data_IF_659407694719
#
_entry.id   IF_659407694719
#
_cell.length_a   1.000
_cell.length_b   1.000
_cell.length_c   1.000
_cell.angle_alpha   90.00
_cell.angle_beta   90.00
_cell.angle_gamma   90.00
#
_symmetry.space_group_name_H-M   'P 1'
#
loop_
_entity.id
_entity.type
_entity.pdbx_description
1 polymer ?
#
# COMPACT_ATOMS: atom_id res chain seq x y z
N UNK A 1 -0.31 -2.11 0.48
CA UNK A 1 0.68 -1.82 -0.21
C UNK A 1 0.84 -0.57 -1.77
N UNK A 2 -0.21 0.46 -1.70
CA UNK A 2 -0.22 1.37 -2.92
C UNK A 2 0.93 1.87 -3.00
N UNK A 3 1.31 2.61 -4.62
CA UNK A 3 1.80 4.08 -4.10
C UNK A 3 1.53 5.11 -3.62
N UNK A 4 2.19 5.64 -2.91
CA UNK A 4 1.14 7.20 -2.39
C UNK A 4 0.68 8.03 -3.69
N UNK A 5 1.22 8.21 -4.75
CA UNK A 5 0.68 8.70 -5.88
C UNK A 5 -0.95 8.05 -6.56
N UNK A 6 -0.70 6.63 -6.66
CA UNK A 6 -2.06 5.88 -6.97
C UNK A 6 -2.49 5.83 -5.98
N UNK A 7 -2.73 6.04 -4.52
CA UNK A 7 -3.68 6.42 -3.08
C UNK A 7 -3.82 7.76 -3.38
N UNK A 8 -3.44 8.71 -3.56
CA UNK A 8 -3.82 10.39 -3.92
C UNK A 8 -4.97 10.32 -5.20
N UNK A 9 -4.77 9.18 -6.10
CA UNK A 9 -5.67 9.34 -7.22
C UNK A 9 -6.43 8.47 -7.83
N UNK A 10 -6.97 7.75 -6.23
CA UNK A 10 -8.06 6.65 -6.38
C UNK A 10 -9.05 7.57 -5.76
N UNK A 11 -10.68 7.33 -6.80
CA UNK A 11 -11.72 7.54 -6.73
C UNK A 11 -12.28 6.86 -5.85
N UNK A 12 -13.36 7.47 -5.27
CA UNK A 12 -14.57 6.47 -4.13
C UNK A 12 -15.05 5.25 -5.49
N UNK A 13 -15.64 5.63 -6.49
CA UNK A 13 -16.17 4.63 -7.63
C UNK A 13 -15.12 3.42 -7.87
N UNK A 14 -13.72 3.49 -7.85
CA UNK A 14 -13.04 2.47 -7.77
C UNK A 14 -13.06 1.83 -6.67
N UNK A 15 -13.57 1.58 -5.24
CA UNK A 15 -13.52 0.97 -4.37
C UNK A 15 -14.73 0.57 -4.26
N UNK A 16 -14.66 -0.72 -4.29
CA UNK A 16 -15.34 -2.57 -3.39
C UNK A 16 -15.29 -2.35 -2.97
N UNK A 17 -15.72 -2.49 -1.39
CA UNK A 17 -15.88 -2.44 -0.10
C UNK A 17 -16.85 -3.70 -0.02
N UNK A 18 -17.65 -4.52 -0.66
CA UNK A 18 -18.04 -5.27 -0.36
C UNK A 18 -16.46 -6.80 -1.05
N UNK A 19 -16.02 -6.55 -2.12
CA UNK A 19 -15.10 -6.89 -2.49
C UNK A 19 -13.76 -6.82 -1.97
N UNK A 20 -13.60 -5.92 -1.02
CA UNK A 20 -12.68 -5.67 -0.36
C UNK A 20 -10.91 -5.28 -1.14
N UNK A 21 -11.83 -4.70 -2.50
CA UNK A 21 -10.79 -4.31 -3.63
C UNK A 21 -11.05 -2.88 -3.58
N UNK A 22 -10.39 -2.80 -4.68
CA UNK A 22 -10.05 -1.23 -5.42
C UNK A 22 -8.93 -1.67 -6.74
N UNK A 23 -9.63 -0.84 -7.64
CA UNK A 23 -9.39 -0.78 -9.13
C UNK A 23 -7.96 0.18 -9.21
N UNK A 24 -7.03 0.12 -9.79
CA UNK A 24 -5.78 1.59 -9.87
C UNK A 24 -5.34 1.19 -10.71
N UNK A 25 -6.26 2.65 -11.75
CA UNK A 25 -5.93 3.13 -12.98
C UNK A 25 -4.45 3.39 -13.06
N UNK A 26 -3.60 2.91 -13.83
CA UNK A 26 -2.70 2.43 -14.75
C UNK A 26 -2.12 3.87 -15.24
N UNK A 27 -1.02 4.97 -15.03
CA UNK A 27 -1.08 5.94 -15.46
C UNK A 27 -0.43 5.67 -16.87
N UNK A 28 0.29 6.30 -17.91
CA UNK A 28 1.19 6.25 -19.05
C UNK A 28 2.01 5.08 -19.17
N UNK A 29 1.58 4.52 -19.47
CA UNK A 29 2.31 3.24 -20.00
C UNK A 29 2.55 2.02 -18.21
N UNK A 30 1.53 2.53 -17.57
CA UNK A 30 1.23 0.76 -16.57
C UNK A 30 -0.12 0.69 -16.78
N UNK A 31 -0.22 -0.62 -16.48
CA UNK A 31 -1.32 -1.29 -16.78
C UNK A 31 -2.24 -1.47 -15.42
N UNK A 32 -3.49 -0.85 -15.78
CA UNK A 32 -4.88 -0.99 -14.66
C UNK A 32 -4.64 -2.60 -13.58
N UNK A 33 -4.67 -2.64 -12.27
CA UNK A 33 -4.67 -3.50 -11.52
C UNK A 33 -5.74 -3.34 -10.37
N UNK A 34 -6.13 -5.02 -9.74
CA UNK A 34 -6.95 -4.63 -8.41
C UNK A 34 -5.65 -4.53 -7.67
N UNK A 35 -6.77 -4.30 -6.54
CA UNK A 35 -5.44 -4.12 -5.19
C UNK A 35 -6.52 -4.95 -4.15
N UNK A 36 -6.10 -5.49 -3.70
CA UNK A 36 -6.93 -6.06 -1.90
C UNK A 36 -6.33 -5.20 -1.21
N UNK A 37 -7.80 -5.77 0.24
CA UNK A 37 -7.45 -4.59 1.08
C UNK A 37 -8.11 -5.70 2.45
N UNK A 38 -8.23 -5.28 3.84
CA UNK A 38 -8.57 -5.74 4.58
C UNK A 38 -9.74 -5.12 4.98
N UNK A 39 -10.64 -6.03 6.03
CA UNK A 39 -11.63 -5.54 6.85
C UNK A 39 -11.51 -3.93 7.50
N UNK A 40 -9.86 -4.17 8.03
CA UNK A 40 -9.91 -3.00 9.17
C UNK A 40 -9.47 -1.68 7.77
N UNK A 41 -9.48 -1.69 6.78
CA UNK A 41 -9.12 -0.88 5.76
C UNK A 41 -11.04 -0.56 5.58
N UNK A 42 -11.67 -1.43 4.81
CA UNK A 42 -12.89 -1.02 5.00
C UNK A 42 -13.83 -0.51 6.26
N UNK A 43 -13.03 -0.61 7.35
CA UNK A 43 -13.71 -0.33 8.58
C UNK A 43 -13.18 1.61 8.92
N UNK A 44 -11.88 2.01 8.49
CA UNK A 44 -11.29 3.12 7.80
C UNK A 44 -12.06 3.80 6.92
N UNK A 45 -12.42 3.11 5.89
CA UNK A 45 -13.25 4.03 4.70
C UNK A 45 -14.54 4.14 4.73
N UNK A 46 -15.23 3.33 6.00
CA UNK A 46 -16.90 3.78 6.46
C UNK A 46 -16.43 4.92 7.51
N UNK A 47 -15.32 4.86 8.22
CA UNK A 47 -14.89 5.70 9.33
C UNK A 47 -14.52 7.44 8.88
N UNK A 48 -14.30 6.91 7.27
CA UNK A 48 -13.68 8.16 6.84
C UNK A 48 -14.97 8.92 5.79
N UNK A 49 -15.68 8.25 5.26
CA UNK A 49 -17.06 8.61 4.33
C UNK A 49 -17.70 9.88 4.89
N UNK A 50 -18.21 9.88 6.21
CA UNK A 50 -18.99 11.22 6.52
C UNK A 50 -18.13 12.53 6.51
N UNK A 51 -16.74 12.33 7.03
CA UNK A 51 -16.07 13.32 7.14
C UNK A 51 -15.68 13.75 5.77
N UNK A 52 -15.38 13.08 4.83
CA UNK A 52 -15.16 13.47 3.30
C UNK A 52 -16.48 13.85 2.65
N UNK A 53 -17.65 13.34 2.95
CA UNK A 53 -18.78 14.04 2.31
C UNK A 53 -19.38 15.30 2.51
N UNK A 54 -19.06 15.81 3.95
CA UNK A 54 -18.73 16.73 4.67
C UNK A 54 -17.98 18.46 3.76
N UNK A 55 -16.36 17.54 3.62
CA UNK A 55 -15.38 18.24 2.66
C UNK A 55 -15.67 18.73 1.53
N UNK A 56 -16.33 17.89 0.96
CA UNK A 56 -16.73 17.75 -0.85
C UNK A 56 -18.04 19.46 -0.71
N UNK A 57 -19.14 19.21 0.04
CA UNK A 57 -19.73 20.08 0.86
C UNK A 57 -19.27 21.48 0.52
N UNK A 58 -18.47 21.49 1.08
CA UNK A 58 -17.64 23.05 1.76
C UNK A 58 -16.18 23.42 0.84
N UNK A 59 -16.49 22.14 -0.22
CA UNK A 59 -15.31 22.93 -1.61
C UNK A 59 -16.44 23.29 -3.25
N UNK A 60 -16.17 24.67 -3.31
CA UNK A 60 -16.50 25.79 -4.00
C UNK A 60 -15.64 24.98 -5.22
N UNK A 61 -15.52 23.58 -5.76
CA UNK A 61 -15.26 23.10 -7.11
C UNK A 61 -15.30 21.25 -7.39
N UNK A 62 -15.23 21.43 -8.36
CA UNK A 62 -15.98 19.91 -8.79
C UNK A 62 -14.75 18.97 -8.78
N UNK A 63 -13.37 19.08 -8.72
CA UNK A 63 -12.41 18.59 -8.69
C UNK A 63 -11.97 17.50 -7.25
N UNK A 64 -12.69 17.81 -6.73
CA UNK A 64 -12.93 17.16 -5.07
C UNK A 64 -13.47 16.13 -5.51
N UNK A 65 -14.76 15.89 -6.19
CA UNK A 65 -16.37 15.26 -5.64
C UNK A 65 -15.95 13.98 -5.84
N UNK A 66 -15.15 13.10 -6.20
CA UNK A 66 -14.82 11.71 -6.58
C UNK A 66 -13.91 11.07 -5.98
N UNK A 67 -12.76 12.04 -5.95
CA UNK A 67 -11.64 11.78 -4.99
C UNK A 67 -11.88 10.78 -4.04
N UNK A 68 -10.74 9.65 -3.61
CA UNK A 68 -11.54 9.38 -2.22
C UNK A 68 -10.74 9.64 -1.07
N UNK A 69 -9.63 10.47 -1.08
CA UNK A 69 -9.13 11.38 -0.07
C UNK A 69 -9.25 12.56 -0.76
N UNK A 70 -9.31 13.80 0.78
CA UNK A 70 -9.35 14.85 0.39
C UNK A 70 -8.37 15.78 1.37
N UNK A 71 -8.72 16.73 0.98
CA UNK A 71 -7.24 17.65 2.05
C UNK A 71 -8.44 18.54 2.97
N UNK A 72 -7.66 19.25 3.60
CA UNK A 72 -9.05 19.99 4.83
C UNK A 72 -9.77 20.91 3.71
N UNK A 73 -9.37 21.40 2.92
CA UNK A 73 -10.05 22.41 1.79
C UNK A 73 -11.31 21.37 0.35
N UNK A 74 -11.48 20.27 0.89
CA UNK A 74 -12.06 19.70 0.08
C UNK A 74 -11.75 19.01 -1.48
N UNK A 75 -10.47 19.72 -1.53
CA UNK A 75 -9.58 19.16 -3.12
C UNK A 75 -9.03 18.10 -2.66
N UNK A 76 -8.63 16.76 -3.82
CA UNK A 76 -7.65 15.63 -3.94
C UNK A 76 -6.33 15.46 -3.28
N UNK A 77 -6.14 15.14 -2.82
CA UNK A 77 -4.77 15.02 -1.57
C UNK A 77 -3.58 14.85 -2.56
N UNK A 78 -2.61 15.97 -2.60
CA UNK A 78 -1.55 15.42 -3.26
C UNK A 78 -0.71 14.40 -2.77
N UNK A 79 0.63 13.90 -3.25
CA UNK A 79 1.34 12.85 -2.78
C UNK A 79 2.41 13.85 -1.53
N UNK A 80 2.59 15.00 -1.71
CA UNK A 80 3.61 15.69 -0.45
C UNK A 80 2.37 16.17 0.68
N UNK A 81 1.54 16.20 0.60
CA UNK A 81 0.15 16.35 1.60
C UNK A 81 0.40 15.10 2.59
N UNK A 82 0.29 13.71 1.79
CA UNK A 82 0.10 12.35 2.52
C UNK A 82 1.96 12.31 2.86
N UNK A 83 2.91 12.79 2.50
CA UNK A 83 4.23 12.43 3.49
C UNK A 83 4.29 13.48 4.46
N UNK A 84 3.93 14.74 4.57
CA UNK A 84 3.50 15.49 5.67
C UNK A 84 3.00 15.11 6.67
N UNK A 85 1.46 14.46 6.01
CA UNK A 85 1.21 13.41 7.44
C UNK A 85 1.65 12.14 7.79
N UNK A 86 2.28 11.80 7.11
CA UNK A 86 2.99 10.22 8.07
C UNK A 86 3.90 10.77 8.59
N UNK A 87 4.69 11.81 8.35
CA UNK A 87 5.63 12.86 8.84
C UNK A 87 5.44 13.36 10.45
N UNK A 88 3.97 13.84 10.83
CA UNK A 88 3.49 13.77 11.39
C UNK A 88 3.40 13.21 12.72
N UNK A 89 2.52 12.17 11.66
CA UNK A 89 2.05 10.70 12.61
C UNK A 89 3.52 9.46 13.25
N UNK A 90 4.89 10.10 12.65
CA UNK A 90 5.97 9.68 12.81
C UNK A 90 6.37 10.18 14.11
N UNK A 91 6.52 11.83 14.09
CA UNK A 91 6.97 12.79 15.43
C UNK A 91 5.95 12.07 16.68
N UNK A 92 4.32 11.85 16.27
CA UNK A 92 3.44 11.64 17.24
C UNK A 92 3.25 10.52 18.19
N UNK A 93 4.23 9.01 17.49
CA UNK A 93 4.19 7.67 17.91
C UNK A 93 5.65 7.54 18.13
N UNK A 94 6.98 9.15 18.03
CA UNK A 94 8.28 9.27 18.89
C UNK A 94 9.32 8.30 17.75
N UNK A 95 8.60 7.70 16.22
CA UNK A 95 9.43 7.20 15.50
C UNK A 95 10.51 8.06 14.59
N UNK A 96 11.47 7.65 14.57
CA UNK A 96 12.34 8.32 13.69
C UNK A 96 11.57 8.54 12.06
N UNK A 97 11.76 9.95 11.45
CA UNK A 97 10.96 10.03 9.82
C UNK A 97 11.32 9.56 8.94
N UNK A 98 12.94 8.83 9.22
CA UNK A 98 12.90 7.71 8.58
C UNK A 98 12.48 6.42 8.33
N UNK A 99 12.41 5.92 9.20
CA UNK A 99 11.58 4.53 9.77
C UNK A 99 10.01 4.53 8.89
N UNK A 100 9.27 5.78 9.08
CA UNK A 100 7.48 5.93 8.75
C UNK A 100 7.81 6.96 7.59
N UNK A 101 7.91 5.74 6.23
CA UNK A 101 7.73 6.34 5.24
C UNK A 101 6.71 5.39 4.69
N UNK A 102 5.74 6.18 2.89
CA UNK A 102 5.10 5.49 2.46
C UNK A 102 5.62 3.99 1.76
N UNK A 103 7.42 4.79 1.21
CA UNK A 103 7.86 3.64 0.83
C UNK A 103 7.92 2.52 1.88
N UNK A 104 8.46 2.69 3.02
CA UNK A 104 9.11 1.80 4.18
C UNK A 104 7.32 0.98 4.22
N UNK A 105 6.33 1.47 4.62
CA UNK A 105 5.14 1.29 4.83
C UNK A 105 4.32 -0.14 3.60
N UNK A 106 5.28 0.31 2.63
CA UNK A 106 5.05 -0.94 0.99
C UNK A 106 5.88 -1.45 1.48
N UNK A 107 7.25 -1.59 1.43
CA UNK A 107 8.41 -2.47 2.28
C UNK A 107 7.71 -3.25 3.40
N UNK A 108 7.04 -2.63 4.02
CA UNK A 108 6.58 -3.55 5.24
C UNK A 108 5.53 -4.93 4.75
N UNK A 109 4.36 -4.15 4.55
CA UNK A 109 3.39 -4.49 3.69
C UNK A 109 3.88 -6.14 2.87
N UNK A 110 5.06 -5.80 1.93
CA UNK A 110 5.54 -6.66 0.80
C UNK A 110 6.85 -7.84 1.94
N UNK A 111 7.55 -7.65 2.47
CA UNK A 111 7.87 -8.50 3.74
C UNK A 111 7.27 -9.46 4.47
N UNK A 112 5.87 -8.60 5.11
CA UNK A 112 5.26 -8.85 6.00
C UNK A 112 4.07 -10.22 4.94
N UNK A 113 3.84 -9.57 3.75
CA UNK A 113 3.57 -11.07 3.08
C UNK A 113 4.22 -12.31 3.01
N UNK A 114 5.33 -12.17 2.48
CA UNK A 114 6.56 -12.98 2.64
C UNK A 114 6.67 -13.85 3.32
N UNK A 115 6.85 -13.39 5.14
CA UNK A 115 6.63 -14.14 6.06
C UNK A 115 5.81 -14.92 6.07
N UNK A 116 4.28 -14.46 5.71
CA UNK A 116 3.47 -15.22 6.20
C UNK A 116 3.40 -16.45 4.90
N UNK A 117 4.74 -16.86 3.87
CA UNK A 117 4.46 -17.73 3.07
C UNK A 117 3.28 -17.14 1.89
N UNK A 118 3.01 -15.99 1.00
CA UNK A 118 2.97 -15.42 0.21
C UNK A 118 3.93 -16.08 -0.91
N UNK A 119 3.50 -16.44 -1.75
CA UNK A 119 5.06 -16.75 -2.73
C UNK A 119 5.19 -14.73 -3.93
N UNK A 120 6.69 -14.68 -4.22
CA UNK A 120 6.89 -13.27 -4.53
C UNK A 120 6.41 -13.32 -5.88
N UNK A 121 5.41 -14.19 -6.43
CA UNK A 121 4.70 -13.85 -7.87
C UNK A 121 3.26 -13.31 -7.21
N UNK A 122 2.31 -13.67 -6.45
CA UNK A 122 1.60 -13.18 -6.05
C UNK A 122 2.01 -11.57 -5.41
N UNK A 123 2.67 -11.28 -4.61
CA UNK A 123 3.64 -10.09 -4.02
C UNK A 123 4.20 -8.79 -4.82
N UNK A 124 4.39 -9.55 -6.18
CA UNK A 124 4.68 -8.74 -7.18
C UNK A 124 3.41 -8.27 -7.92
N UNK A 125 2.60 -8.93 -7.91
CA UNK A 125 1.31 -8.85 -8.40
C UNK A 125 0.31 -7.59 -7.69
N UNK A 126 0.31 -8.28 -6.80
CA UNK A 126 -0.37 -6.71 -5.86
C UNK A 126 0.45 -5.61 -5.52
N UNK A 127 1.29 -5.18 -5.43
CA UNK A 127 2.62 -4.14 -5.46
C UNK A 127 2.54 -3.56 -7.33
N UNK A 128 2.04 -4.59 -7.87
CA UNK A 128 1.71 -3.62 -9.67
C UNK A 128 3.22 -3.48 -9.89
N UNK A 129 4.45 -4.07 -10.07
CA UNK A 129 5.83 -4.11 -10.35
C UNK A 129 5.98 -4.06 -12.08
N UNK A 130 6.10 -3.24 -13.20
CA UNK A 130 5.76 -3.90 -14.38
C UNK A 130 7.34 -4.61 -15.18
N UNK A 131 8.18 -4.85 -13.91
CA UNK A 131 9.97 -5.03 -14.66
C UNK A 131 10.14 -6.24 -13.68
N UNK A 132 9.94 -8.11 -14.21
CA UNK A 132 10.52 -8.54 -13.83
C UNK A 132 12.37 -8.61 -14.40
N UNK A 133 12.93 -8.25 -13.41
CA UNK A 133 14.58 -8.43 -14.26
C UNK A 133 14.86 -9.91 -14.29
N UNK A 134 14.52 -11.02 -14.53
CA UNK A 134 15.50 -11.99 -15.04
C UNK A 134 14.61 -13.25 -13.97
N UNK A 135 14.79 -14.28 -14.38
CA UNK A 135 14.41 -15.14 -15.31
C UNK A 135 13.33 -16.49 -15.37
N UNK A 136 12.58 -16.26 -16.06
CA UNK A 136 11.58 -17.62 -16.32
C UNK A 136 10.96 -18.27 -15.48
N UNK A 137 9.60 -18.95 -15.63
CA UNK A 137 8.87 -19.66 -15.29
C UNK A 137 8.25 -18.25 -14.13
N UNK A 138 7.17 -18.35 -13.95
CA UNK A 138 6.33 -18.90 -12.56
C UNK A 138 4.93 -18.69 -13.46
N UNK A 139 3.79 -19.57 -13.88
CA UNK A 139 2.44 -19.92 -13.52
C UNK A 139 1.75 -18.20 -13.85
N UNK A 140 0.60 -18.33 -14.54
CA UNK A 140 -0.50 -17.45 -14.22
C UNK A 140 -1.60 -17.87 -13.19
N UNK A 141 -1.04 -17.59 -12.03
CA UNK A 141 -1.84 -17.13 -11.00
C UNK A 141 -3.11 -16.42 -10.95
N UNK A 142 -4.28 -17.48 -10.80
CA UNK A 142 -5.44 -16.68 -11.32
C UNK A 142 -5.76 -15.48 -10.49
N UNK A 143 -6.63 -14.62 -10.41
CA UNK A 143 -7.59 -13.80 -10.00
C UNK A 143 -7.75 -13.91 -8.11
N UNK A 144 -8.38 -14.90 -8.06
CA UNK A 144 -9.15 -15.93 -7.40
C UNK A 144 -8.07 -16.55 -6.16
N UNK A 145 -7.13 -17.31 -6.60
CA UNK A 145 -6.01 -17.89 -6.15
C UNK A 145 -4.84 -16.69 -5.47
N UNK A 146 -4.57 -15.02 -6.11
CA UNK A 146 -4.20 -14.33 -5.79
C UNK A 146 -5.03 -13.66 -4.29
N UNK A 147 -6.22 -13.77 -4.18
CA UNK A 147 -7.14 -13.44 -3.21
C UNK A 147 -7.23 -14.14 -2.20
N UNK A 148 -7.29 -15.18 -2.19
CA UNK A 148 -6.98 -16.24 -1.29
C UNK A 148 -5.54 -16.33 -0.27
N UNK A 149 -4.58 -16.54 -0.88
CA UNK A 149 -3.41 -16.04 -0.08
C UNK A 149 -2.93 -14.83 0.58
N UNK A 150 -3.85 -13.84 -0.18
CA UNK A 150 -3.29 -12.85 0.59
C UNK A 150 -4.54 -12.40 1.59
N UNK A 151 -5.98 -12.85 1.57
CA UNK A 151 -6.40 -12.90 2.88
C UNK A 151 -6.12 -14.29 4.14
N UNK A 152 -5.61 -15.43 3.17
CA UNK A 152 -4.49 -16.16 4.20
C UNK A 152 -3.70 -15.44 5.15
N UNK A 153 -3.18 -15.24 4.33
CA UNK A 153 -1.72 -14.49 4.99
C UNK A 153 -1.92 -13.17 5.86
N UNK A 154 -3.37 -11.94 5.80
CA UNK A 154 -3.55 -11.23 6.40
C UNK A 154 -4.48 -11.75 7.26
N UNK A 155 -5.00 -12.70 7.73
CA UNK A 155 -5.73 -13.74 9.02
C UNK A 155 -4.81 -13.96 10.10
N UNK A 156 -3.61 -14.18 10.04
CA UNK A 156 -2.79 -15.21 10.84
C UNK A 156 -2.35 -13.58 12.20
N UNK A 157 -3.09 -12.63 11.82
CA UNK A 157 -2.70 -11.26 12.30
C UNK A 157 -3.31 -11.48 13.61
N UNK A 158 -3.25 -11.76 15.37
CA UNK A 158 -4.14 -11.10 16.29
C UNK A 158 -4.15 -9.95 16.07
N UNK A 159 -5.55 -9.76 17.16
CA UNK A 159 -5.33 -8.30 17.70
C UNK A 159 -5.03 -7.92 18.52
N UNK A 160 -3.77 -7.04 17.83
CA UNK A 160 -3.47 -5.76 18.97
C UNK A 160 -2.10 -5.91 19.68
N UNK A 161 -1.44 -7.02 19.34
CA UNK A 161 -0.37 -7.48 20.76
C UNK A 161 1.02 -7.39 19.52
N UNK A 162 1.45 -6.33 19.15
CA UNK A 162 3.12 -6.52 18.67
C UNK A 162 4.44 -6.85 19.98
N UNK A 163 4.83 -7.75 19.73
CA UNK A 163 5.70 -8.25 20.68
C UNK A 163 7.33 -7.16 20.46
N UNK A 164 7.34 -6.03 21.03
CA UNK A 164 8.53 -5.21 21.16
C UNK A 164 9.78 -5.85 20.71
N UNK A 165 10.33 -7.35 20.87
CA UNK A 165 11.07 -8.30 20.84
C UNK A 165 11.03 -8.42 19.47
N UNK A 166 10.63 -8.29 18.23
CA UNK A 166 10.89 -8.70 17.07
C UNK A 166 11.40 -7.63 15.64
N UNK A 167 11.53 -6.44 16.19
CA UNK A 167 12.41 -5.63 15.29
C UNK A 167 14.00 -5.99 15.30
N UNK A 168 13.83 -7.16 14.34
CA UNK A 168 15.71 -7.49 14.06
C UNK A 168 15.52 -6.51 13.16
N UNK A 169 17.35 -6.37 13.26
CA UNK A 169 17.90 -5.06 12.71
C UNK A 169 18.60 -5.58 11.82
N UNK A 170 17.79 -4.99 10.27
CA UNK A 170 17.99 -4.71 9.23
C UNK A 170 19.44 -4.78 8.34
N UNK A 171 20.22 -4.37 9.83
CA UNK A 171 21.43 -4.76 9.23
C UNK A 171 22.47 -6.10 9.33
N UNK A 172 21.75 -6.88 10.17
CA UNK A 172 22.55 -8.06 10.43
C UNK A 172 22.49 -9.30 9.36
N UNK A 173 21.68 -9.08 7.97
CA UNK A 173 20.93 -10.25 7.63
C UNK A 173 21.49 -10.76 6.30
N UNK A 174 22.66 -10.06 5.81
CA UNK A 174 23.12 -10.13 4.85
C UNK A 174 24.83 -9.58 5.28
N UNK A 175 26.30 -11.44 4.47
CA UNK A 175 26.75 -11.03 4.91
C UNK A 175 27.58 -10.18 3.73
N UNK A 176 28.46 -9.34 4.00
CA UNK A 176 28.72 -8.17 2.63
C UNK A 176 30.13 -9.09 1.28
N UNK A 177 29.42 -10.23 0.83
CA UNK A 177 30.41 -10.98 0.18
C UNK A 177 29.74 -11.09 -0.89
N UNK A 178 28.52 -11.39 -0.71
CA UNK A 178 27.55 -11.72 -2.06
C UNK A 178 26.85 -10.85 -2.84
N UNK A 179 26.91 -9.60 -3.24
CA UNK A 179 26.46 -8.71 -3.94
C UNK A 179 26.81 -8.83 -5.43
N UNK A 180 25.97 -9.57 -6.16
CA UNK A 180 26.55 -9.77 -7.88
C UNK A 180 25.89 -8.52 -8.83
N UNK A 181 26.41 -7.61 -8.71
CA UNK A 181 26.47 -6.21 -9.35
C UNK A 181 27.85 -5.22 -9.26
N UNK A 182 28.97 -6.21 -10.19
CA UNK A 182 29.79 -5.49 -10.21
C UNK A 182 29.18 -4.20 -11.11
N UNK A 183 29.92 -3.22 -11.00
CA UNK A 183 30.05 -1.95 -11.95
C UNK A 183 30.14 -1.80 -13.18
N UNK A 184 29.49 -1.47 -13.95
CA UNK A 184 29.98 -1.81 -15.07
C UNK A 184 29.68 0.36 -15.79
N UNK A 185 30.85 1.16 -16.43
CA UNK A 185 31.30 1.81 -16.24
C UNK A 185 30.73 3.23 -15.82
#
# INVERSE_FOLDING_TARGET
GLRVSELCGLDIDDVDVEDMSALVIGGKGEKDRTVLFTQATVDAIEAWTPIRNARVQMSEGEEGGRSLLLSSRGRRMNPRSVQKLIDRLADAAEIPRSRLSPHTLRHTFATGLLERGADLVTIQRLLGHASIATTRVYLEIGDQTLREIYHRAQRELPDGEVDEAELVDASEVLPAEELPFQRIP
#
